data_IF_921710323670
#
_entry.id   IF_921710323670
#
_cell.length_a   1.000
_cell.length_b   1.000
_cell.length_c   1.000
_cell.angle_alpha   90.00
_cell.angle_beta   90.00
_cell.angle_gamma   90.00
#
_symmetry.space_group_name_H-M   'P 1'
#
loop_
_entity.id
_entity.type
_entity.pdbx_description
1 polymer ?
#
# COMPACT_ATOMS: atom_id res chain seq x y z
N UNK A 1 -8.91 -19.75 12.54
CA UNK A 1 -9.06 -18.46 11.86
C UNK A 1 -9.96 -17.34 12.07
N UNK A 2 -11.30 -17.47 11.52
CA UNK A 2 -12.04 -16.96 11.64
C UNK A 2 -12.27 -16.58 13.59
N UNK A 3 -11.93 -17.61 14.29
CA UNK A 3 -11.88 -17.54 15.49
C UNK A 3 -11.19 -16.71 15.84
N UNK A 4 -9.94 -16.42 15.66
CA UNK A 4 -8.73 -15.08 15.54
C UNK A 4 -9.23 -13.87 14.90
N UNK A 5 -9.88 -13.75 14.16
CA UNK A 5 -10.60 -12.15 13.77
C UNK A 5 -11.39 -11.88 14.16
N UNK A 6 -12.22 -13.40 15.08
CA UNK A 6 -13.39 -12.63 16.21
C UNK A 6 -12.86 -12.46 17.63
N UNK A 7 -11.33 -13.21 17.74
CA UNK A 7 -11.12 -13.03 18.77
C UNK A 7 -10.25 -11.16 18.60
N UNK A 8 -9.63 -10.98 17.54
CA UNK A 8 -9.28 -9.88 17.71
C UNK A 8 -9.82 -8.90 17.55
N UNK A 9 -11.36 -8.88 16.90
CA UNK A 9 -12.42 -8.15 16.96
C UNK A 9 -13.33 -7.36 18.44
N UNK A 10 -12.89 -8.54 19.16
CA UNK A 10 -13.67 -9.02 20.61
C UNK A 10 -12.95 -8.07 21.66
N UNK A 11 -11.54 -8.46 21.54
CA UNK A 11 -10.62 -7.60 21.91
C UNK A 11 -10.40 -6.23 21.97
N UNK A 12 -10.69 -5.98 20.68
CA UNK A 12 -10.07 -4.04 20.67
C UNK A 12 -11.71 -3.77 19.97
N UNK A 13 -12.46 -3.62 20.95
CA UNK A 13 -13.98 -2.69 20.89
C UNK A 13 -13.71 -1.49 20.04
N UNK A 14 -12.47 -1.09 19.41
CA UNK A 14 -12.20 0.59 18.07
C UNK A 14 -11.51 -0.04 17.10
N UNK A 15 -11.51 0.79 16.16
CA UNK A 15 -11.45 0.93 14.80
C UNK A 15 -10.31 0.43 14.43
N UNK A 16 -9.29 0.06 15.43
CA UNK A 16 -8.09 -0.57 15.65
C UNK A 16 -7.97 -2.17 15.16
N UNK A 17 -8.91 -2.47 15.36
CA UNK A 17 -8.69 -4.30 15.29
C UNK A 17 -9.16 -4.30 13.50
N UNK A 18 -9.83 -3.36 13.17
CA UNK A 18 -10.26 -3.12 11.92
C UNK A 18 -8.68 -2.87 11.22
N UNK A 19 -8.42 -2.18 11.61
CA UNK A 19 -6.66 -1.45 10.62
C UNK A 19 -6.11 -2.65 10.91
N UNK A 20 -5.98 -3.33 11.88
CA UNK A 20 -5.06 -4.61 11.85
C UNK A 20 -4.86 -5.56 10.92
N UNK A 21 -6.60 -6.11 10.18
CA UNK A 21 -6.93 -6.84 9.65
C UNK A 21 -6.81 -6.21 7.96
N UNK A 22 -6.90 -5.15 7.93
CA UNK A 22 -6.44 -4.60 6.71
C UNK A 22 -4.85 -4.57 6.60
N UNK A 23 -4.13 -4.43 7.67
CA UNK A 23 -2.76 -4.46 7.37
C UNK A 23 -2.40 -6.15 7.25
N UNK A 24 -2.53 -6.82 7.65
CA UNK A 24 -2.74 -8.05 7.62
C UNK A 24 -3.07 -8.94 5.65
N UNK A 25 -4.04 -8.27 5.82
CA UNK A 25 -4.95 -8.78 4.31
C UNK A 25 -4.01 -8.00 3.40
N UNK A 26 -3.44 -7.04 3.56
CA UNK A 26 -2.06 -6.19 2.70
C UNK A 26 -0.89 -7.17 2.53
N UNK A 27 -0.39 -7.46 3.65
CA UNK A 27 0.82 -8.29 3.87
C UNK A 27 0.02 -9.93 3.27
N UNK A 28 -0.69 -10.13 3.11
CA UNK A 28 -1.59 -11.45 2.46
C UNK A 28 -1.45 -11.76 1.01
N UNK A 29 -1.92 -10.41 0.46
CA UNK A 29 -1.84 -10.12 -0.67
C UNK A 29 -0.59 -9.90 -1.08
N UNK A 30 0.36 -9.26 -1.32
CA UNK A 30 1.32 -9.23 -1.52
C UNK A 30 2.21 -10.38 -1.85
N UNK A 31 1.63 -11.65 -0.29
CA UNK A 31 2.51 -12.75 -0.77
C UNK A 31 1.31 -13.57 -1.78
N UNK A 32 0.41 -13.41 -2.19
CA UNK A 32 -0.25 -13.76 -3.48
C UNK A 32 -0.16 -13.62 -4.50
N UNK A 33 0.60 -12.07 -4.48
CA UNK A 33 0.74 -11.90 -5.85
C UNK A 33 2.33 -12.31 -6.21
N UNK A 34 3.32 -12.29 -4.90
CA UNK A 34 4.58 -13.20 -5.42
C UNK A 34 4.26 -14.66 -5.95
N UNK A 35 3.49 -15.33 -4.84
CA UNK A 35 3.51 -16.56 -5.47
C UNK A 35 2.62 -17.45 -6.70
N UNK A 36 1.71 -16.57 -7.42
CA UNK A 36 1.67 -16.12 -8.19
C UNK A 36 2.64 -15.74 -9.44
N UNK A 37 3.30 -15.29 -9.50
CA UNK A 37 4.30 -14.91 -9.80
C UNK A 37 5.43 -15.77 -10.31
N UNK A 38 5.90 -16.42 -9.17
CA UNK A 38 6.44 -17.57 -9.05
C UNK A 38 5.84 -18.69 -9.70
N UNK A 39 4.55 -19.26 -9.78
CA UNK A 39 3.90 -19.79 -10.78
C UNK A 39 3.40 -19.70 -11.99
N UNK A 40 3.94 -18.46 -12.60
CA UNK A 40 4.25 -17.88 -14.14
C UNK A 40 5.30 -18.30 -14.38
N UNK A 41 6.00 -18.47 -13.41
CA UNK A 41 7.61 -18.92 -13.95
C UNK A 41 8.97 -17.01 -13.87
N UNK A 42 7.79 -16.36 -13.61
CA UNK A 42 8.76 -14.65 -13.54
C UNK A 42 10.18 -15.16 -12.32
N UNK A 43 9.33 -15.50 -11.38
CA UNK A 43 10.43 -15.58 -10.19
C UNK A 43 11.04 -17.05 -9.91
N UNK A 44 12.21 -16.80 -10.50
CA UNK A 44 12.85 -18.24 -9.91
C UNK A 44 12.84 -18.65 -8.87
N UNK A 45 12.74 -20.07 -8.70
CA UNK A 45 12.62 -20.77 -7.46
C UNK A 45 13.69 -21.53 -6.40
N UNK A 46 14.35 -20.97 -5.49
CA UNK A 46 15.09 -21.67 -4.67
C UNK A 46 14.78 -23.07 -4.16
N UNK A 47 13.51 -23.60 -4.18
CA UNK A 47 13.15 -24.71 -3.26
C UNK A 47 11.99 -25.66 -3.75
N UNK A 48 12.20 -26.83 -3.25
CA UNK A 48 10.44 -27.58 -3.70
C UNK A 48 9.23 -27.48 -3.40
N UNK A 49 8.88 -26.63 -2.64
CA UNK A 49 7.42 -26.37 -2.11
C UNK A 49 6.44 -26.54 -3.12
N UNK A 50 4.99 -26.83 -2.89
CA UNK A 50 4.62 -27.08 -3.87
C UNK A 50 3.95 -25.42 -3.65
N UNK A 51 4.07 -24.65 -4.75
CA UNK A 51 4.30 -23.09 -4.65
C UNK A 51 2.22 -23.18 -4.79
N UNK A 52 2.14 -23.88 -5.77
CA UNK A 52 0.45 -23.75 -6.13
C UNK A 52 -0.85 -24.10 -4.89
N UNK A 53 -0.19 -25.26 -4.02
CA UNK A 53 -0.58 -25.46 -2.90
C UNK A 53 -0.88 -24.12 -1.88
N UNK A 54 0.32 -23.21 -1.94
CA UNK A 54 0.87 -22.24 -0.81
C UNK A 54 -0.14 -21.47 -1.49
N UNK A 55 -0.34 -20.23 -2.46
CA UNK A 55 -0.94 -19.63 -2.89
C UNK A 55 -2.22 -19.92 -3.15
N UNK A 56 -2.57 -21.08 -3.54
CA UNK A 56 -4.20 -21.11 -2.94
C UNK A 56 -4.06 -21.14 -1.30
N UNK A 57 -3.71 -21.90 -0.52
CA UNK A 57 -3.77 -21.49 0.62
C UNK A 57 -3.89 -19.96 1.31
N UNK A 58 -2.92 -19.44 0.57
CA UNK A 58 -3.11 -17.51 1.52
C UNK A 58 -3.80 -17.25 0.37
N UNK A 59 -4.69 -17.47 -0.75
CA UNK A 59 -5.83 -16.68 -1.59
C UNK A 59 -6.84 -17.05 -0.56
N UNK A 60 -7.29 -18.40 0.17
CA UNK A 60 -8.25 -18.57 1.09
C UNK A 60 -8.17 -17.47 2.05
N UNK A 61 -7.52 -17.75 2.94
CA UNK A 61 -6.85 -16.65 4.24
C UNK A 61 -7.00 -15.14 3.86
N UNK A 62 -6.71 -15.09 2.64
CA UNK A 62 -6.56 -13.30 2.25
C UNK A 62 -8.33 -13.38 2.37
N UNK A 63 -9.08 -14.42 0.81
CA UNK A 63 -10.72 -13.86 1.26
C UNK A 63 -11.55 -13.84 2.73
N UNK A 64 -10.90 -15.02 3.46
CA UNK A 64 -11.65 -15.39 4.53
C UNK A 64 -11.07 -14.16 5.42
N UNK A 65 -10.25 -13.23 5.27
CA UNK A 65 -10.36 -11.95 6.11
C UNK A 65 -10.43 -10.66 5.90
N UNK A 66 -10.61 -11.17 4.32
CA UNK A 66 -11.70 -9.62 3.65
C UNK A 66 -13.06 -9.42 3.95
N UNK A 67 -13.51 -10.97 4.18
CA UNK A 67 -15.32 -10.80 4.52
C UNK A 67 -15.17 -10.82 5.59
N UNK A 68 -14.37 -11.41 6.74
CA UNK A 68 -14.50 -11.24 8.35
C UNK A 68 -14.53 -9.46 8.64
N UNK A 69 -13.66 -9.01 7.92
CA UNK A 69 -13.44 -7.54 7.96
C UNK A 69 -14.73 -6.39 7.56
N UNK A 70 -15.15 -7.37 6.30
CA UNK A 70 -16.21 -6.71 5.93
C UNK A 70 -17.75 -6.55 6.56
N UNK A 71 -18.04 -7.94 7.17
CA UNK A 71 -19.26 -8.48 8.10
C UNK A 71 -18.50 -7.77 9.59
N UNK A 72 -17.69 -7.64 9.65
CA UNK A 72 -17.42 -6.76 11.35
C UNK A 72 -17.14 -5.07 11.17
N UNK A 73 -16.77 -4.35 9.72
CA UNK A 73 -17.17 -2.97 9.68
C UNK A 73 -18.60 -2.81 9.38
N UNK A 74 -19.43 -3.95 8.58
CA UNK A 74 -21.26 -3.84 8.35
C UNK A 74 -21.57 -3.44 10.27
N UNK A 75 -21.45 -4.96 10.64
CA UNK A 75 -21.86 -4.98 12.26
C UNK A 75 -21.77 -3.65 13.31
N UNK A 76 -20.73 -2.75 12.89
CA UNK A 76 -20.41 -1.77 13.69
C UNK A 76 -21.27 -0.91 13.38
N UNK A 77 -21.44 -0.83 11.87
CA UNK A 77 -21.88 0.44 11.19
C UNK A 77 -23.49 0.23 11.45
N UNK A 78 -24.24 -0.84 11.76
CA UNK A 78 -25.49 -1.15 11.89
C UNK A 78 -25.43 -0.61 13.68
N UNK A 79 -24.76 -0.81 14.62
CA UNK A 79 -24.86 -0.62 15.77
C UNK A 79 -25.18 1.15 15.60
N UNK A 80 -24.51 1.91 15.11
CA UNK A 80 -24.55 3.12 14.57
C UNK A 80 -25.56 3.76 13.76
N UNK A 81 -26.45 2.79 13.50
CA UNK A 81 -27.62 3.23 12.82
C UNK A 81 -27.30 3.68 11.08
N UNK A 82 -25.72 3.66 10.69
CA UNK A 82 -25.00 4.47 9.25
C UNK A 82 -24.97 3.28 8.25
N UNK A 83 -25.58 3.53 6.85
CA UNK A 83 -25.78 2.65 5.63
C UNK A 83 -24.46 2.46 5.63
N UNK A 84 -23.63 1.21 4.92
CA UNK A 84 -22.60 0.99 4.75
C UNK A 84 -22.16 2.02 3.31
N UNK A 85 -23.23 2.09 2.76
CA UNK A 85 -23.01 2.39 1.36
C UNK A 85 -22.98 4.66 0.94
N UNK A 86 -23.32 4.44 2.33
CA UNK A 86 -22.94 6.68 2.78
C UNK A 86 -21.77 7.20 2.50
N UNK A 87 -20.43 5.44 2.68
CA UNK A 87 -19.22 6.44 3.08
C UNK A 87 -18.62 5.56 1.84
N UNK A 88 -17.37 6.51 0.72
CA UNK A 88 -16.17 5.66 0.21
C UNK A 88 -15.80 4.43 0.53
N UNK A 89 -15.24 4.23 1.72
CA UNK A 89 -14.91 3.32 2.32
C UNK A 89 -15.87 2.06 2.18
N UNK A 90 -16.65 1.90 2.53
CA UNK A 90 -17.98 1.40 2.60
C UNK A 90 -18.04 0.52 1.47
N UNK A 91 -18.31 1.51 0.30
CA UNK A 91 -18.33 1.05 -1.18
C UNK A 91 -17.16 0.64 -1.40
N UNK A 92 -16.06 0.80 -1.49
CA UNK A 92 -14.38 0.23 -1.95
C UNK A 92 -14.66 -1.12 -0.79
N UNK A 93 -14.93 -1.30 -0.02
CA UNK A 93 -14.81 -2.50 1.14
C UNK A 93 -15.72 -3.49 0.42
N UNK A 94 -16.88 -3.27 0.10
CA UNK A 94 -17.94 -4.17 -1.26
C UNK A 94 -17.55 -4.64 -2.08
N UNK A 95 -16.87 -3.25 -3.15
CA UNK A 95 -16.28 -3.47 -4.17
C UNK A 95 -14.74 -5.00 -4.14
N UNK A 96 -14.13 -4.71 -3.39
CA UNK A 96 -12.98 -5.40 -2.85
C UNK A 96 -13.79 -6.84 -2.35
N UNK A 97 -14.41 -7.16 -2.02
CA UNK A 97 -15.37 -8.27 -1.42
C UNK A 97 -16.03 -9.10 -2.78
N UNK A 98 -16.49 -8.25 -3.55
CA UNK A 98 -17.16 -8.81 -4.64
C UNK A 98 -16.21 -9.47 -5.51
N UNK A 99 -14.71 -8.55 -5.67
CA UNK A 99 -13.68 -8.94 -6.44
C UNK A 99 -12.65 -10.02 -5.92
N UNK A 100 -12.59 -10.11 -4.46
CA UNK A 100 -11.95 -11.17 -3.56
C UNK A 100 -13.12 -12.57 -3.59
N UNK A 101 -14.29 -12.75 -4.26
CA UNK A 101 -15.48 -13.72 -3.85
C UNK A 101 -15.41 -13.85 -5.29
N UNK A 102 -15.07 -13.37 -6.28
CA UNK A 102 -15.28 -13.50 -7.55
C UNK A 102 -13.55 -14.23 -7.86
N UNK A 103 -12.12 -13.65 -7.31
CA UNK A 103 -11.43 -14.15 -7.54
C UNK A 103 -10.87 -15.56 -6.80
N UNK A 104 -11.28 -15.77 -6.15
CA UNK A 104 -11.29 -17.10 -5.46
C UNK A 104 -12.30 -18.43 -5.19
N UNK A 105 -13.59 -17.68 -5.20
CA UNK A 105 -14.76 -19.35 -5.66
C UNK A 105 -14.59 -19.92 -7.08
N UNK A 106 -14.18 -19.24 -8.61
CA UNK A 106 -13.66 -19.98 -9.80
C UNK A 106 -12.70 -20.84 -9.47
N UNK A 107 -11.21 -19.72 -8.55
CA UNK A 107 -10.12 -20.35 -8.84
C UNK A 107 -10.31 -22.14 -7.91
N UNK A 108 -10.98 -22.44 -6.98
CA UNK A 108 -11.44 -23.30 -5.89
C UNK A 108 -12.34 -24.34 -6.93
N UNK A 109 -13.36 -23.95 -7.49
CA UNK A 109 -14.72 -24.64 -8.49
C UNK A 109 -14.12 -24.91 -9.59
N UNK A 110 -13.88 -23.93 -10.74
CA UNK A 110 -13.72 -24.66 -12.02
C UNK A 110 -12.40 -25.19 -12.02
N UNK A 111 -12.76 -26.47 -12.64
CA UNK A 111 -11.53 -27.42 -13.28
C UNK A 111 -11.06 -27.10 -14.53
N UNK A 112 -11.56 -26.70 -15.62
CA UNK A 112 -10.94 -26.01 -16.73
C UNK A 112 -10.38 -24.36 -16.22
N UNK A 113 -9.12 -24.15 -15.65
CA UNK A 113 -8.10 -23.27 -15.41
C UNK A 113 -8.01 -22.28 -16.43
N UNK A 114 -7.75 -23.27 -17.56
CA UNK A 114 -7.59 -22.27 -18.75
C UNK A 114 -8.19 -20.93 -18.85
N UNK A 115 -9.51 -20.96 -19.57
CA UNK A 115 -10.18 -20.14 -19.46
C UNK A 115 -10.62 -19.03 -18.50
N UNK A 116 -10.35 -18.93 -17.41
CA UNK A 116 -10.45 -18.57 -15.98
C UNK A 116 -8.92 -17.58 -16.07
N UNK A 117 -8.02 -18.10 -16.26
CA UNK A 117 -6.63 -17.37 -16.06
C UNK A 117 -6.29 -15.96 -16.07
N UNK A 118 -6.75 -15.52 -16.89
CA UNK A 118 -6.61 -14.27 -17.69
C UNK A 118 -7.50 -12.88 -16.66
N UNK A 119 -8.61 -13.26 -16.41
CA UNK A 119 -9.67 -12.60 -15.37
C UNK A 119 -8.67 -12.76 -14.18
N UNK A 120 -8.28 -14.30 -13.28
CA UNK A 120 -7.65 -14.07 -12.14
C UNK A 120 -6.58 -13.42 -12.19
N UNK A 121 -5.63 -13.15 -12.78
CA UNK A 121 -4.38 -12.39 -13.10
C UNK A 121 -5.05 -10.03 -12.85
N UNK A 122 -6.04 -10.14 -13.79
CA UNK A 122 -6.12 -9.04 -13.96
C UNK A 122 -6.55 -8.49 -12.80
N UNK A 123 -7.46 -8.88 -12.18
CA UNK A 123 -8.60 -8.77 -11.32
C UNK A 123 -7.26 -9.09 -9.63
N UNK A 124 -6.60 -10.14 -9.82
CA UNK A 124 -5.41 -9.94 -8.85
C UNK A 124 -4.47 -9.09 -8.51
N UNK A 125 -3.84 -8.48 -9.88
CA UNK A 125 -3.27 -6.93 -9.78
C UNK A 125 -3.85 -5.76 -9.70
N UNK A 126 -5.61 -6.22 -9.83
CA UNK A 126 -6.10 -4.72 -9.74
C UNK A 126 -6.83 -4.61 -8.11
N UNK A 127 -6.68 -5.67 -7.46
CA UNK A 127 -7.56 -5.55 -6.40
C UNK A 127 -6.16 -5.25 -5.16
N UNK A 128 -5.03 -5.26 -5.37
CA UNK A 128 -3.94 -4.94 -4.46
C UNK A 128 -3.84 -3.10 -4.45
N UNK A 129 -3.95 -2.54 -5.48
CA UNK A 129 -4.44 -1.04 -5.42
C UNK A 129 -5.59 -0.77 -4.84
N UNK A 130 -6.69 -1.08 -5.40
CA UNK A 130 -7.73 -0.92 -4.71
C UNK A 130 -7.84 -0.90 -3.14
N UNK A 131 -7.23 -2.11 -2.65
CA UNK A 131 -7.43 -2.95 -1.38
C UNK A 131 -6.36 -1.34 -0.54
N UNK A 132 -5.11 -1.14 -0.95
CA UNK A 132 -4.71 -0.15 0.01
C UNK A 132 -5.12 0.97 -0.01
N UNK A 133 -5.80 1.14 -1.54
CA UNK A 133 -6.91 2.98 -1.33
C UNK A 133 -7.53 2.56 -0.33
N UNK A 134 -8.31 1.52 -0.06
CA UNK A 134 -9.54 1.35 0.57
C UNK A 134 -8.74 1.15 2.20
N UNK A 135 -7.42 0.71 2.96
CA UNK A 135 -6.97 0.63 3.82
C UNK A 135 -6.37 2.31 4.11
N UNK A 136 -6.09 2.97 3.49
CA UNK A 136 -5.50 4.16 3.49
C UNK A 136 -7.23 5.11 3.91
N UNK A 137 -8.20 5.14 3.14
CA UNK A 137 -9.10 5.79 3.77
C UNK A 137 -9.58 4.92 4.77
N UNK A 138 -9.84 3.93 4.91
CA UNK A 138 -10.14 3.47 6.22
C UNK A 138 -9.72 3.81 7.35
N UNK A 139 -8.11 4.11 7.63
CA UNK A 139 -6.94 4.86 8.47
C UNK A 139 -7.21 6.02 8.44
N UNK A 140 -7.22 6.73 7.40
CA UNK A 140 -7.72 8.58 7.30
C UNK A 140 -9.34 8.52 8.00
N UNK A 141 -9.78 7.48 7.83
CA UNK A 141 -11.18 8.15 8.87
C UNK A 141 -11.73 7.26 10.79
N UNK A 142 -10.69 6.51 10.61
CA UNK A 142 -10.67 5.94 12.01
C UNK A 142 -9.21 6.49 12.94
N UNK A 143 -8.19 6.72 12.39
CA UNK A 143 -7.12 7.75 13.20
C UNK A 143 -6.98 9.33 12.64
N UNK A 144 -7.48 9.58 12.31
CA UNK A 144 -7.84 10.89 12.01
C UNK A 144 -8.73 11.96 11.62
N UNK A 145 -9.82 11.66 12.17
CA UNK A 145 -11.09 12.19 11.99
C UNK A 145 -10.74 13.87 11.63
N UNK A 146 -11.20 13.59 10.29
CA UNK A 146 -11.30 15.92 9.80
C UNK A 146 -9.84 15.91 9.31
N UNK A 147 -8.56 15.21 8.98
CA UNK A 147 -7.53 15.68 8.20
C UNK A 147 -8.37 16.16 6.76
N UNK A 148 -7.78 17.25 6.23
CA UNK A 148 -8.17 17.70 4.73
C UNK A 148 -7.76 16.77 3.64
N UNK A 149 -8.61 16.73 2.51
CA UNK A 149 -8.76 15.35 1.33
C UNK A 149 -6.86 15.16 0.90
N UNK A 150 -6.29 17.02 1.02
CA UNK A 150 -5.08 16.37 0.69
C UNK A 150 -3.83 15.15 1.26
N UNK A 151 -4.30 15.82 2.42
CA UNK A 151 -3.34 14.16 3.45
C UNK A 151 -3.74 12.80 2.78
N UNK A 152 -4.95 12.65 2.81
CA UNK A 152 -5.46 11.55 2.32
C UNK A 152 -5.07 11.00 1.20
N UNK A 153 -5.25 12.15 0.02
CA UNK A 153 -4.68 11.97 -1.18
C UNK A 153 -3.06 11.60 -1.64
N UNK A 154 -2.39 12.71 -0.47
CA UNK A 154 -1.01 12.28 -0.25
C UNK A 154 -0.57 10.84 0.55
N UNK A 155 -1.31 10.85 1.29
CA UNK A 155 -1.13 9.51 1.87
C UNK A 155 -1.49 7.78 0.57
N UNK A 156 -2.54 7.94 0.04
CA UNK A 156 -2.63 7.28 -0.92
C UNK A 156 -1.70 6.96 -2.24
N UNK A 157 -1.29 8.09 -2.74
CA UNK A 157 -0.10 8.40 -3.77
C UNK A 157 0.74 7.50 -3.05
N UNK A 158 1.54 8.03 -1.95
CA UNK A 158 2.97 7.10 -1.82
C UNK A 158 2.63 5.93 -1.73
N UNK A 159 1.50 5.35 -1.28
CA UNK A 159 1.84 3.63 -1.42
C UNK A 159 1.13 3.07 -2.54
N UNK A 160 0.40 4.03 -3.32
CA UNK A 160 0.68 3.42 -4.70
C UNK A 160 2.18 3.52 -5.67
N UNK A 161 2.75 4.38 -4.72
CA UNK A 161 4.07 4.41 -5.64
C UNK A 161 5.16 3.33 -4.74
N UNK A 162 4.62 3.18 -3.57
CA UNK A 162 5.34 1.59 -2.50
C UNK A 162 4.93 0.57 -3.89
N UNK A 163 3.83 0.55 -4.71
CA UNK A 163 3.36 -0.92 -5.29
C UNK A 163 4.35 -0.89 -6.21
N UNK A 164 4.09 0.76 -7.24
CA UNK A 164 5.23 0.73 -8.10
C UNK A 164 6.60 -0.02 -8.47
N UNK A 165 7.61 1.09 -6.90
CA UNK A 165 8.61 0.96 -6.88
C UNK A 165 8.30 -1.13 -6.66
N UNK A 166 8.00 -2.08 -5.79
CA UNK A 166 7.98 -3.12 -5.84
C UNK A 166 8.19 -3.59 -7.43
N UNK A 167 6.66 -3.39 -7.81
CA UNK A 167 6.62 -3.68 -9.15
C UNK A 167 7.96 -3.72 -9.84
N UNK A 168 9.17 -2.17 -9.99
CA UNK A 168 10.34 -2.39 -10.86
C UNK A 168 11.38 -3.19 -9.97
N UNK A 169 11.21 -3.32 -8.89
CA UNK A 169 12.25 -4.46 -8.20
C UNK A 169 11.94 -5.56 -8.76
N UNK A 170 10.95 -6.52 -8.81
CA UNK A 170 10.67 -7.42 -9.42
C UNK A 170 10.74 -7.97 -10.76
N UNK A 171 10.97 -6.51 -11.60
CA UNK A 171 11.02 -6.72 -13.23
C UNK A 171 12.77 -6.35 -13.43
N UNK A 172 13.42 -5.95 -12.32
CA UNK A 172 14.89 -5.89 -12.91
C UNK A 172 15.31 -7.11 -11.99
N UNK A 173 14.68 -7.81 -10.70
CA UNK A 173 15.10 -9.27 -10.22
C UNK A 173 14.86 -10.49 -11.47
N UNK A 174 14.14 -10.11 -11.92
CA UNK A 174 13.49 -11.34 -13.08
C UNK A 174 13.22 -10.55 -14.72
N UNK A 175 14.45 -10.32 -14.69
CA UNK A 175 14.37 -9.46 -16.34
C UNK A 175 13.47 -10.99 -17.29
N UNK A 176 13.24 -9.77 -18.05
CA UNK A 176 12.07 -10.94 -19.64
C UNK A 176 12.44 -9.90 -20.76
N UNK A 177 11.94 -10.53 -21.82
CA UNK A 177 11.76 -9.54 -22.99
C UNK A 177 10.82 -8.21 -22.72
N UNK A 178 9.93 -8.78 -22.14
CA UNK A 178 9.09 -7.62 -22.47
C UNK A 178 8.85 -6.99 -20.61
N UNK A 179 9.79 -6.96 -19.84
CA UNK A 179 10.09 -6.61 -18.53
C UNK A 179 10.62 -5.06 -18.55
N UNK A 180 11.31 -4.78 -19.56
CA UNK A 180 11.30 -3.22 -19.44
C UNK A 180 10.57 -1.99 -19.65
N UNK A 181 9.59 -2.68 -20.67
CA UNK A 181 8.30 -1.94 -20.65
C UNK A 181 7.69 -1.62 -19.49
N UNK A 182 7.30 -2.69 -19.10
CA UNK A 182 6.81 -2.42 -17.41
C UNK A 182 7.67 -1.81 -16.68
N UNK A 183 8.78 -2.33 -16.22
CA UNK A 183 9.33 -1.76 -15.73
C UNK A 183 9.54 0.24 -15.73
N UNK A 184 10.11 0.34 -17.06
CA UNK A 184 9.18 1.99 -17.63
C UNK A 184 8.10 2.60 -16.99
N UNK A 185 7.03 2.10 -17.76
CA UNK A 185 5.48 2.64 -17.13
C UNK A 185 5.55 2.53 -15.52
N UNK A 186 5.98 1.37 -14.63
CA UNK A 186 6.16 1.40 -13.62
C UNK A 186 6.90 3.11 -12.72
N UNK A 187 7.86 2.58 -13.84
CA UNK A 187 8.55 3.98 -13.08
C UNK A 187 8.09 5.76 -13.29
N UNK A 188 7.45 5.60 -14.53
CA UNK A 188 6.58 6.83 -15.06
C UNK A 188 5.43 7.04 -13.53
N UNK A 189 4.76 5.76 -13.47
CA UNK A 189 3.73 6.16 -12.45
C UNK A 189 4.13 6.06 -10.82
N UNK A 190 5.23 5.38 -10.74
CA UNK A 190 6.11 6.31 -9.68
C UNK A 190 6.64 7.80 -9.07
N UNK A 191 7.24 7.60 -10.06
CA UNK A 191 7.81 9.30 -10.51
C UNK A 191 6.75 10.19 -10.27
N UNK A 192 5.24 10.18 -10.93
CA UNK A 192 4.26 11.05 -11.05
C UNK A 192 3.78 10.60 -9.82
N UNK A 193 3.26 9.87 -9.26
CA UNK A 193 2.77 9.79 -7.80
C UNK A 193 3.76 9.90 -6.00
N UNK A 194 4.96 9.86 -6.65
CA UNK A 194 6.01 10.78 -5.72
C UNK A 194 5.86 12.40 -5.89
N UNK A 195 6.37 12.96 -6.97
CA UNK A 195 6.06 14.20 -7.12
C UNK A 195 4.68 14.83 -7.15
N UNK A 196 4.20 14.73 -8.13
CA UNK A 196 2.57 15.44 -7.87
C UNK A 196 1.94 14.90 -6.46
N UNK A 197 1.87 13.25 -6.29
CA UNK A 197 1.25 13.06 -5.04
C UNK A 197 1.73 13.39 -4.26
N UNK A 198 2.56 12.93 -3.72
CA UNK A 198 3.47 12.85 -2.16
C UNK A 198 4.44 14.30 -2.22
N UNK A 199 4.73 14.66 -3.12
CA UNK A 199 6.03 16.52 -3.45
C UNK A 199 5.13 17.38 -3.34
N UNK A 200 4.70 17.74 -4.36
CA UNK A 200 3.55 18.86 -4.32
C UNK A 200 2.21 18.53 -3.62
N UNK A 201 1.32 17.92 -3.38
CA UNK A 201 0.77 17.42 -2.37
C UNK A 201 0.56 17.68 -0.89
N UNK A 202 1.58 17.21 -0.83
CA UNK A 202 2.17 16.88 0.96
C UNK A 202 2.78 18.31 0.94
N UNK A 203 3.77 19.07 0.18
CA UNK A 203 4.35 20.41 0.37
C UNK A 203 3.70 21.68 0.47
N UNK A 204 2.11 21.32 -0.14
CA UNK A 204 1.54 22.13 -0.11
C UNK A 204 0.23 22.35 1.09
N UNK A 205 0.12 21.22 1.56
CA UNK A 205 -0.13 21.06 2.90
C UNK A 205 0.51 21.62 4.12
N UNK A 206 1.86 21.13 4.24
CA UNK A 206 2.94 21.44 4.54
C UNK A 206 3.24 23.18 4.91
N UNK A 207 2.86 23.72 3.70
CA UNK A 207 3.11 25.09 3.58
C UNK A 207 2.32 25.86 4.39
N UNK A 208 0.84 25.56 4.09
CA UNK A 208 -0.86 26.19 4.31
C UNK A 208 -1.09 25.22 5.43
N UNK A 209 -1.03 24.34 6.05
CA UNK A 209 -1.50 23.86 7.39
C UNK A 209 -0.92 23.54 8.23
N UNK A 210 0.01 23.15 7.90
CA UNK A 210 1.37 22.27 8.91
C UNK A 210 2.10 23.70 10.27
N UNK A 211 2.20 24.47 9.09
CA UNK A 211 3.23 25.24 10.03
C UNK A 211 2.43 26.28 11.22
N UNK A 212 1.78 26.65 10.93
CA UNK A 212 0.51 27.39 11.53
C UNK A 212 -0.68 26.52 12.29
N UNK A 213 -1.01 25.04 11.91
CA UNK A 213 -2.31 24.79 12.92
C UNK A 213 -1.52 23.58 13.31
N UNK A 214 -0.49 22.96 13.12
CA UNK A 214 -0.07 21.42 13.72
C UNK A 214 1.23 21.54 14.00
N UNK A 215 2.45 22.28 13.85
CA UNK A 215 3.45 22.90 14.26
C UNK A 215 3.07 23.38 15.97
N UNK A 216 2.37 24.58 16.21
CA UNK A 216 2.34 25.34 17.59
C UNK A 216 2.01 24.20 18.30
N UNK A 217 0.96 23.20 18.36
CA UNK A 217 0.18 22.45 18.89
C UNK A 217 1.47 21.03 19.30
N UNK A 218 1.73 20.60 18.16
CA UNK A 218 3.38 19.69 18.92
C UNK A 218 4.16 20.04 19.59
N UNK A 219 4.38 21.36 19.71
CA UNK A 219 5.68 22.07 20.68
C UNK A 219 4.95 22.29 21.37
N UNK A 220 4.04 22.94 22.04
CA UNK A 220 3.33 22.63 23.28
C UNK A 220 2.96 21.71 23.91
N UNK A 221 2.91 20.32 23.22
CA UNK A 221 1.91 18.97 23.83
C UNK A 221 3.36 18.24 24.47
N UNK A 222 3.09 17.56 24.63
CA UNK A 222 3.86 16.39 25.26
C UNK A 222 5.21 15.91 24.58
N UNK A 223 4.72 15.76 23.27
CA UNK A 223 6.20 15.38 22.33
C UNK A 223 6.68 16.40 21.26
N UNK A 224 7.28 17.54 21.75
CA UNK A 224 7.87 17.88 21.11
C UNK A 224 9.19 18.06 20.44
N UNK A 225 9.29 16.60 20.57
CA UNK A 225 10.72 16.21 19.92
C UNK A 225 10.01 15.52 18.97
N UNK A 226 8.94 15.20 18.22
CA UNK A 226 8.39 14.64 17.11
C UNK A 226 8.30 15.89 15.82
N UNK A 227 8.65 17.27 16.58
CA UNK A 227 8.91 17.86 15.20
C UNK A 227 10.31 18.52 15.23
N UNK A 228 10.75 18.56 16.45
CA UNK A 228 12.39 18.61 16.47
C UNK A 228 13.19 17.45 15.74
N UNK A 229 12.80 16.45 15.48
CA UNK A 229 13.58 15.72 15.34
C UNK A 229 12.69 14.51 14.30
N UNK A 230 11.62 14.32 13.98
CA UNK A 230 10.89 13.28 12.73
C UNK A 230 10.65 14.37 12.01
N UNK A 231 10.12 15.75 12.23
CA UNK A 231 9.63 16.49 11.03
C UNK A 231 10.85 16.63 10.75
N UNK A 232 12.05 17.59 11.04
CA UNK A 232 13.35 17.87 10.67
C UNK A 232 13.70 16.72 9.61
N UNK A 233 13.68 15.68 10.41
CA UNK A 233 14.62 14.26 8.89
C UNK A 233 13.31 14.03 8.13
N UNK A 234 12.41 13.92 8.30
CA UNK A 234 11.07 13.97 7.13
C UNK A 234 11.34 14.75 6.11
N UNK A 235 11.57 16.37 6.56
CA UNK A 235 11.69 17.26 5.36
C UNK A 235 12.91 17.03 4.45
N UNK A 236 14.03 16.67 5.16
CA UNK A 236 14.94 16.13 4.07
C UNK A 236 14.84 15.25 3.31
N UNK A 237 14.24 13.82 3.56
CA UNK A 237 13.84 12.55 2.82
C UNK A 237 12.75 12.99 1.85
N UNK A 238 11.86 13.83 2.40
CA UNK A 238 10.87 14.57 1.58
C UNK A 238 11.50 15.38 -0.24
N UNK A 239 12.26 16.07 0.16
CA UNK A 239 12.79 16.77 -0.77
C UNK A 239 13.94 15.62 -2.12
N UNK A 240 14.74 14.87 -1.38
CA UNK A 240 15.00 13.65 -2.23
C UNK A 240 14.26 12.67 -3.08
N UNK A 241 13.24 12.60 -2.53
CA UNK A 241 12.60 11.41 -2.71
C UNK A 241 11.97 11.51 -4.22
N UNK A 242 12.06 12.99 -4.82
CA UNK A 242 10.86 13.29 -6.09
C UNK A 242 12.53 13.07 -7.17
N UNK A 243 13.44 13.59 -6.64
CA UNK A 243 14.72 13.32 -7.56
C UNK A 243 14.94 11.85 -7.56
N UNK A 244 15.51 11.01 -6.87
CA UNK A 244 15.29 9.51 -7.11
C UNK A 244 14.50 8.95 -7.41
N UNK A 245 13.25 9.54 -7.76
CA UNK A 245 12.23 8.23 -8.49
C UNK A 245 12.25 9.18 -9.49
N UNK A 246 12.53 10.49 -10.12
CA UNK A 246 13.52 10.91 -11.47
C UNK A 246 14.47 10.37 -12.30
N UNK A 247 15.18 10.50 -11.48
CA UNK A 247 16.46 9.48 -12.13
C UNK A 247 16.36 8.01 -11.88
N UNK A 248 15.28 7.61 -11.56
CA UNK A 248 15.48 6.10 -11.89
C UNK A 248 14.38 5.85 -12.97
N UNK A 249 13.72 6.39 -13.45
CA UNK A 249 12.68 7.06 -14.33
C UNK A 249 13.47 7.21 -15.52
N UNK A 250 13.74 8.40 -15.29
CA UNK A 250 15.04 8.54 -16.94
C UNK A 250 15.87 7.41 -17.45
N UNK A 251 16.81 6.71 -16.22
CA UNK A 251 17.90 5.67 -15.97
C UNK A 251 17.02 4.49 -17.00
N UNK A 252 15.80 4.36 -16.40
CA UNK A 252 14.64 3.63 -17.30
C UNK A 252 14.38 3.57 -18.79
N UNK A 253 14.16 4.95 -18.88
CA UNK A 253 13.67 5.79 -20.09
C UNK A 253 14.59 5.21 -21.32
N UNK A 254 16.01 5.62 -21.23
CA UNK A 254 17.53 5.78 -21.71
C UNK A 254 17.37 4.34 -21.71
N UNK A 255 17.34 3.05 -20.87
CA UNK A 255 17.97 1.57 -20.99
C UNK A 255 17.68 1.06 -22.26
N UNK A 256 18.56 0.77 -22.54
CA UNK A 256 18.29 -0.33 -23.98
C UNK A 256 18.11 -1.74 -23.24
N UNK A 257 17.57 -2.49 -24.40
CA UNK A 257 17.26 -3.95 -23.94
C UNK A 257 18.28 -5.20 -23.73
N UNK A 258 19.32 -4.66 -24.34
CA UNK A 258 20.68 -5.64 -24.37
C UNK A 258 21.21 -5.52 -22.91
N UNK A 259 21.19 -4.03 -22.47
CA UNK A 259 22.06 -4.42 -21.24
C UNK A 259 21.11 -4.54 -20.05
N UNK A 260 19.56 -3.95 -20.49
CA UNK A 260 18.70 -4.78 -19.16
C UNK A 260 18.32 -6.59 -19.48
N UNK A 261 18.54 -7.06 -20.15
CA UNK A 261 18.63 -8.63 -20.42
C UNK A 261 20.03 -9.42 -19.66
N UNK A 262 21.80 -8.49 -20.40
CA UNK A 262 22.30 -9.05 -20.11
C UNK A 262 23.00 -8.59 -19.22
N UNK A 263 23.03 -7.35 -18.65
CA UNK A 263 23.70 -7.11 -17.44
C UNK A 263 23.92 -6.93 -16.10
N UNK A 264 23.74 -8.20 -15.32
CA UNK A 264 23.53 -8.34 -13.65
C UNK A 264 23.49 -7.07 -12.88
N UNK A 265 24.76 -6.72 -13.33
CA UNK A 265 25.88 -5.42 -12.64
C UNK A 265 24.35 -4.22 -12.58
N UNK A 266 24.22 -3.56 -13.98
CA UNK A 266 23.26 -2.53 -13.97
C UNK A 266 22.00 -2.48 -13.37
N UNK A 267 21.55 -3.71 -13.86
CA UNK A 267 20.14 -4.29 -12.83
C UNK A 267 20.10 -4.25 -11.31
N UNK A 268 21.51 -4.26 -10.88
CA UNK A 268 21.23 -4.32 -9.26
C UNK A 268 21.74 -3.25 -8.47
N UNK A 269 21.95 -2.50 -9.60
CA UNK A 269 22.49 -0.58 -9.43
C UNK A 269 20.97 -0.01 -9.13
N UNK A 270 20.64 -0.61 -10.36
CA UNK A 270 18.80 0.20 -10.41
C UNK A 270 17.77 -0.49 -9.50
N UNK A 271 18.11 -1.85 -9.20
CA UNK A 271 17.25 -2.36 -8.13
C UNK A 271 17.78 -1.87 -6.76
N UNK A 272 18.76 -1.17 -6.42
CA UNK A 272 19.32 -0.66 -4.55
C UNK A 272 18.65 0.74 -4.89
N UNK A 273 18.89 1.26 -5.93
CA UNK A 273 17.67 2.75 -5.98
C UNK A 273 16.44 2.85 -5.99
N UNK A 274 15.59 1.75 -6.49
CA UNK A 274 14.25 1.04 -6.28
C UNK A 274 13.81 0.86 -4.79
N UNK A 275 14.81 0.27 -4.14
CA UNK A 275 14.98 -0.53 -2.90
C UNK A 275 14.72 1.03 -1.77
N UNK A 276 16.27 1.43 -1.89
CA UNK A 276 16.20 2.96 -1.66
C UNK A 276 15.23 4.26 -1.52
N UNK A 277 14.72 4.12 -2.86
CA UNK A 277 13.40 4.81 -2.74
C UNK A 277 12.13 4.34 -1.97
N UNK A 278 11.60 2.77 -2.09
CA UNK A 278 10.67 2.12 -1.43
C UNK A 278 10.70 2.46 -0.35
N UNK A 279 12.37 1.97 0.43
CA UNK A 279 12.59 2.44 2.07
C UNK A 279 12.16 3.78 2.35
N UNK A 280 12.51 4.71 1.84
CA UNK A 280 12.10 6.44 2.11
C UNK A 280 10.57 6.53 2.01
N UNK A 281 10.04 6.13 0.90
CA UNK A 281 8.29 5.95 1.25
C UNK A 281 8.13 5.84 2.31
N UNK A 282 8.19 4.34 2.54
CA UNK A 282 7.85 3.79 3.85
C UNK A 282 8.21 4.64 5.32
N UNK A 283 9.10 5.05 4.77
CA UNK A 283 10.07 5.85 5.81
C UNK A 283 9.20 7.27 6.40
N UNK A 284 8.30 7.72 5.40
CA UNK A 284 7.81 8.86 5.27
C UNK A 284 6.24 8.75 5.76
N UNK A 285 6.18 7.10 5.37
CA UNK A 285 4.71 6.84 6.35
C UNK A 285 4.54 6.99 7.61
N UNK A 286 5.71 6.19 8.17
CA UNK A 286 5.99 6.19 9.37
C UNK A 286 6.22 7.47 10.62
N UNK A 287 7.15 7.82 9.53
CA UNK A 287 7.18 9.19 10.11
C UNK A 287 5.93 10.54 10.13
N UNK A 288 5.00 9.92 9.47
CA UNK A 288 3.74 11.11 8.73
C UNK A 288 3.08 10.30 10.27
N UNK A 289 2.90 9.41 10.52
CA UNK A 289 2.06 8.70 11.71
C UNK A 289 2.21 9.06 13.13
N UNK A 290 3.37 9.49 12.99
CA UNK A 290 4.21 9.80 14.48
C UNK A 290 3.73 11.12 14.51
N UNK A 291 3.79 12.06 13.89
CA UNK A 291 3.66 13.53 14.04
C UNK A 291 2.43 13.49 14.12
N UNK A 292 1.21 12.69 13.05
CA UNK A 292 -0.15 12.99 13.10
C UNK A 292 -0.65 12.60 14.31
N UNK A 293 0.05 11.81 15.33
CA UNK A 293 0.05 11.27 16.60
C UNK A 293 -0.19 12.13 17.87
N UNK A 294 1.24 13.11 17.82
CA UNK A 294 2.24 14.12 18.25
C UNK A 294 0.98 15.02 17.89
N UNK A 295 0.26 15.68 16.94
CA UNK A 295 -0.37 16.52 16.94
C UNK A 295 -1.48 16.35 17.45
N UNK A 296 -2.82 15.58 17.50
CA UNK A 296 -3.43 15.00 18.18
C UNK A 296 -3.35 14.87 19.42
N UNK A 297 -2.35 14.28 20.24
CA UNK A 297 -2.36 14.04 21.74
C UNK A 297 -1.83 15.49 22.62
N UNK A 298 -0.77 16.68 21.57
CA UNK A 298 -1.05 17.74 22.07
C UNK A 298 -2.01 18.20 21.70
N UNK A 299 -3.34 18.18 20.96
CA UNK A 299 -4.54 18.79 20.35
C UNK A 299 -5.47 18.98 22.24
N UNK A 300 -5.39 17.09 22.44
CA UNK A 300 -6.05 16.95 23.38
C UNK A 300 -5.66 17.46 24.95
N UNK A 301 -3.95 17.45 25.02
CA UNK A 301 -3.40 17.88 26.28
C UNK A 301 -3.60 19.59 26.51
N UNK A 302 -3.99 20.29 25.19
CA UNK A 302 -4.26 21.84 25.44
C UNK A 302 -6.03 22.25 25.17
N UNK A 303 -6.32 20.93 25.62
CA UNK A 303 -7.93 21.42 25.53
C UNK A 303 -8.42 21.11 27.00
#
# INVERSE_FOLDING_TARGET
MLLAIGGIALVYERWIGHALIAIISLVLMVYALTTGAILKGRIKKRSPRNVFKLHKRVGIYFGALILGSFIYGLWIRLQHGESILSSVHGKLGLIILLIAFLQLIPSLVLKNRARYRGLHKMMGYVLAPILFIDASWGLHNGVIGGTKSLVLFHSISGGLAALALVWIILEMLHPTDKGLARARIASYLAAFLITAGCWIAGGYNYLTVYGSQVKPVILAGPHPWAHAIVMEAKEHIFVFLPLIALTLSITLSVLNRDTFLHDPKFRRALTMIACLALFMVLLMFLMGAIISNAGQTGTEALK
#
